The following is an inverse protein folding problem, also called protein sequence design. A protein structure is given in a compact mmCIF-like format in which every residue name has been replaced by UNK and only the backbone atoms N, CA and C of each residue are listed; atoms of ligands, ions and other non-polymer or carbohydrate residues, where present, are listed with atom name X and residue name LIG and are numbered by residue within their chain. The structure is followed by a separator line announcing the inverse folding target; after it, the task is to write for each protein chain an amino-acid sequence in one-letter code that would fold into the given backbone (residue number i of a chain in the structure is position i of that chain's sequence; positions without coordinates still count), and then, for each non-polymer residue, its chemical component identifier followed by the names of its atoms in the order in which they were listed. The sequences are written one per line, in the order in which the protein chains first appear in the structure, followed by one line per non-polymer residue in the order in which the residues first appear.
data_IF_397081872193
#
_entry.id   IF_397081872193
#
_cell.length_a   1.000
_cell.length_b   1.000
_cell.length_c   1.000
_cell.angle_alpha   90.00
_cell.angle_beta   90.00
_cell.angle_gamma   90.00
#
_symmetry.space_group_name_H-M   'P 1'
#
loop_
_entity.id
_entity.type
_entity.pdbx_description
1 polymer ?
#
# COMPACT_ATOMS: atom_id res chain seq x y z
N UNK A 1 -0.19 -8.92 5.58
CA UNK A 1 -1.74 -8.53 6.22
C UNK A 1 -2.96 -8.51 5.10
N UNK A 2 -2.67 -7.66 3.67
CA UNK A 2 -3.46 -6.98 3.08
C UNK A 2 -3.48 -8.61 2.32
N UNK A 3 -2.16 -9.23 1.59
CA UNK A 3 -2.40 -10.86 0.76
C UNK A 3 -2.58 -11.91 2.02
N UNK A 4 -2.86 -12.14 2.92
CA UNK A 4 -3.77 -13.10 3.75
C UNK A 4 -4.97 -13.16 4.18
N UNK A 5 -5.77 -11.71 4.21
CA UNK A 5 -7.15 -11.06 3.75
C UNK A 5 -7.63 -11.68 2.65
N UNK A 6 -6.38 -11.42 1.54
CA UNK A 6 -6.97 -11.59 0.41
C UNK A 6 -7.47 -13.47 -0.49
N UNK A 7 -6.14 -14.20 0.53
CA UNK A 7 -5.89 -15.57 0.31
C UNK A 7 -6.72 -16.43 1.33
N UNK A 8 -7.33 -15.97 2.46
CA UNK A 8 -8.21 -16.49 3.29
C UNK A 8 -9.61 -16.23 2.68
N UNK A 9 -9.69 -15.30 2.31
CA UNK A 9 -11.30 -15.61 1.31
C UNK A 9 -11.48 -15.92 0.18
N UNK A 10 -10.23 -16.05 -0.60
CA UNK A 10 -10.51 -17.06 -2.06
C UNK A 10 -10.73 -18.81 -1.43
N UNK A 11 -9.74 -18.67 -0.03
CA UNK A 11 -9.76 -20.17 0.40
C UNK A 11 -11.12 -20.88 0.71
N UNK A 12 -12.03 -19.54 1.40
CA UNK A 12 -13.48 -19.61 1.83
C UNK A 12 -14.21 -19.49 0.57
N UNK A 13 -14.10 -19.51 -0.72
CA UNK A 13 -14.84 -19.83 -1.93
C UNK A 13 -15.64 -18.42 -2.33
N UNK A 14 -15.42 -17.52 -1.66
CA UNK A 14 -15.96 -15.80 -2.02
C UNK A 14 -15.56 -15.32 -3.86
N UNK A 15 -16.27 -14.94 -4.03
CA UNK A 15 -15.83 -14.28 -5.50
C UNK A 15 -14.62 -13.48 -5.52
N UNK A 16 -13.74 -13.43 -6.58
CA UNK A 16 -12.65 -12.91 -6.62
C UNK A 16 -12.26 -11.09 -6.54
N UNK A 17 -13.62 -10.75 -6.88
CA UNK A 17 -13.52 -9.19 -6.30
C UNK A 17 -13.77 -8.85 -5.22
N UNK A 18 -14.09 -9.53 -4.36
CA UNK A 18 -14.22 -9.32 -3.06
C UNK A 18 -13.34 -8.92 -1.97
N UNK A 19 -12.81 -10.49 -2.71
CA UNK A 19 -11.09 -10.85 -2.11
C UNK A 19 -10.39 -9.84 -2.20
N UNK A 20 -10.37 -9.19 -3.83
CA UNK A 20 -9.45 -8.04 -3.92
C UNK A 20 -9.60 -7.31 -2.95
N UNK A 21 -10.84 -6.79 -2.77
CA UNK A 21 -11.01 -5.17 -2.25
C UNK A 21 -11.22 -4.78 -1.06
N UNK A 22 -11.11 -6.54 -0.47
CA UNK A 22 -10.86 -6.81 0.92
C UNK A 22 -9.49 -6.27 1.36
N UNK A 23 -8.48 -7.30 0.71
CA UNK A 23 -6.99 -7.25 0.54
C UNK A 23 -6.75 -5.25 0.19
N UNK A 24 -7.58 -4.42 -0.77
CA UNK A 24 -7.03 -2.91 -0.69
C UNK A 24 -7.97 -2.07 0.56
N UNK A 25 -8.78 -2.92 1.00
CA UNK A 25 -9.27 -1.87 2.34
C UNK A 25 -8.18 -2.10 3.33
N UNK A 26 -7.95 -3.44 3.80
CA UNK A 26 -7.19 -3.66 4.67
C UNK A 26 -5.65 -3.10 4.80
N UNK A 27 -4.54 -2.91 3.08
CA UNK A 27 -3.61 -2.45 3.41
C UNK A 27 -4.11 -0.71 3.53
N UNK A 28 -4.72 -0.32 2.69
CA UNK A 28 -5.18 1.37 3.12
C UNK A 28 -5.75 1.46 4.45
N UNK A 29 -6.06 0.61 5.39
CA UNK A 29 -6.55 1.00 6.53
C UNK A 29 -4.57 0.79 7.78
N UNK A 30 -4.27 -0.23 7.25
CA UNK A 30 -2.51 -0.22 7.44
C UNK A 30 -2.23 1.12 7.22
N UNK A 31 -2.08 1.55 5.49
CA UNK A 31 -1.29 2.39 5.35
C UNK A 31 -1.41 3.74 6.24
N UNK A 32 -2.46 4.23 6.27
CA UNK A 32 -3.54 5.36 7.19
C UNK A 32 -2.70 5.21 8.28
N UNK A 33 -3.10 4.51 8.53
CA UNK A 33 -2.79 4.16 9.99
C UNK A 33 -1.35 4.22 10.49
N UNK A 34 -0.35 3.72 9.50
CA UNK A 34 1.34 3.89 9.59
C UNK A 34 1.47 5.89 9.15
N UNK A 35 0.96 6.36 8.60
CA UNK A 35 0.61 7.39 7.89
C UNK A 35 0.55 8.58 8.96
N UNK A 36 -0.85 8.34 9.85
CA UNK A 36 -1.57 9.17 11.15
C UNK A 36 -0.26 8.99 12.12
N UNK A 37 0.17 7.63 12.45
CA UNK A 37 1.20 7.80 13.61
C UNK A 37 2.07 8.37 13.32
N UNK A 38 2.75 8.36 12.50
CA UNK A 38 4.05 9.24 11.45
C UNK A 38 3.77 10.74 12.05
N UNK A 39 2.99 11.01 11.62
CA UNK A 39 2.05 12.50 11.24
C UNK A 39 1.93 13.05 12.62
N UNK A 40 0.91 12.36 13.16
CA UNK A 40 0.14 13.48 14.29
C UNK A 40 1.06 12.67 15.74
N UNK A 41 1.52 11.73 16.13
CA UNK A 41 2.64 11.02 17.07
C UNK A 41 3.90 11.90 16.97
N UNK A 42 4.52 12.01 16.04
CA UNK A 42 5.93 12.38 15.36
C UNK A 42 7.06 11.22 15.91
N UNK A 43 6.73 9.99 15.51
CA UNK A 43 7.07 9.61 16.05
C UNK A 43 8.45 8.79 14.67
N UNK A 44 9.50 8.53 14.72
CA UNK A 44 10.33 8.02 13.92
C UNK A 44 9.55 7.33 13.08
N UNK A 45 9.65 7.68 11.38
CA UNK A 45 9.02 6.52 10.97
C UNK A 45 9.41 4.99 10.41
N UNK A 46 11.01 5.03 10.70
CA UNK A 46 11.30 3.86 10.74
C UNK A 46 10.30 2.97 12.22
N UNK A 47 10.69 3.36 13.01
CA UNK A 47 9.97 2.79 14.43
C UNK A 47 8.90 2.17 14.18
N UNK A 48 7.78 3.52 13.37
CA UNK A 48 6.51 3.38 13.69
C UNK A 48 6.23 2.13 11.64
N UNK A 49 7.14 2.48 11.21
CA UNK A 49 6.56 1.30 10.25
C UNK A 49 7.01 -0.37 10.42
N UNK A 50 8.29 -0.69 11.34
CA UNK A 50 8.81 -1.85 12.04
C UNK A 50 7.79 -2.09 13.00
N UNK A 51 6.86 -1.53 13.82
CA UNK A 51 6.07 -1.97 14.44
C UNK A 51 4.87 -1.99 14.19
N UNK A 52 4.33 -1.55 12.84
CA UNK A 52 3.08 -1.59 12.25
C UNK A 52 3.49 -2.99 11.73
N UNK A 53 4.60 -3.14 10.68
CA UNK A 53 4.74 -4.21 9.85
C UNK A 53 5.12 -5.73 10.86
N UNK A 54 5.77 -5.59 12.29
CA UNK A 54 5.58 -7.10 13.33
C UNK A 54 4.16 -6.80 13.73
N UNK A 55 3.24 -5.93 13.78
CA UNK A 55 1.74 -6.34 14.15
C UNK A 55 1.08 -6.75 12.99
N UNK A 56 1.24 -6.53 11.93
CA UNK A 56 0.86 -7.26 10.71
C UNK A 56 1.39 -8.32 9.87
N UNK A 57 2.25 -8.58 10.46
CA UNK A 57 2.78 -10.44 10.40
C UNK A 57 2.15 -11.16 11.48
N UNK A 58 2.18 -10.63 12.85
CA UNK A 58 1.13 -11.35 13.82
C UNK A 58 0.00 -11.85 13.90
N UNK A 59 -1.06 -10.37 12.99
CA UNK A 59 -2.34 -10.41 12.60
C UNK A 59 -2.43 -11.56 11.75
N UNK A 60 -1.51 -11.49 10.61
CA UNK A 60 -1.74 -12.50 9.56
C UNK A 60 -1.52 -13.69 9.94
N UNK A 61 -0.31 -14.16 10.82
CA UNK A 61 -0.23 -15.27 11.24
C UNK A 61 -1.28 -16.15 12.09
N UNK A 62 -1.85 -14.97 12.83
CA UNK A 62 -3.22 -15.65 13.78
C UNK A 62 -4.27 -15.57 12.80
N UNK A 63 -4.64 -15.24 11.46
CA UNK A 63 -5.19 -15.66 10.45
C UNK A 63 -5.03 -16.79 9.25
N UNK A 64 -3.93 -17.15 9.19
CA UNK A 64 -3.34 -18.35 8.66
C UNK A 64 -3.10 -19.32 9.37
N UNK A 65 -3.18 -19.11 10.86
CA UNK A 65 -3.29 -20.39 11.38
C UNK A 65 -1.41 -20.87 11.66
N UNK A 66 -0.66 -20.18 11.33
CA UNK A 66 0.74 -20.46 11.01
C UNK A 66 1.01 -21.11 9.56
N UNK A 67 0.03 -21.90 8.33
CA UNK A 67 0.18 -22.45 7.42
C UNK A 67 -0.25 -21.01 6.03
N UNK A 68 1.08 -21.09 4.97
CA UNK A 68 0.91 -20.80 4.33
C UNK A 68 -0.54 -20.96 3.02
N UNK A 69 -1.17 -20.18 3.14
CA UNK A 69 -2.20 -20.42 1.95
C UNK A 69 -1.44 -20.98 0.39
N UNK A 70 -1.29 -21.85 0.03
CA UNK A 70 -0.58 -22.27 -0.95
C UNK A 70 -1.58 -23.37 -2.34
N UNK A 71 -1.60 -23.26 -3.36
CA UNK A 71 -2.39 -24.13 -4.35
C UNK A 71 -3.61 -24.05 -4.56
N UNK A 72 -4.74 -23.18 -4.07
CA UNK A 72 -5.80 -22.68 -4.43
C UNK A 72 -6.43 -21.60 -4.78
N UNK A 73 -5.56 -21.13 -5.27
CA UNK A 73 -6.15 -19.68 -5.96
C UNK A 73 -6.81 -19.92 -7.40
N UNK A 74 -7.99 -18.68 -7.59
CA UNK A 74 -8.67 -19.31 -8.63
C UNK A 74 -7.94 -18.67 -10.18
N UNK A 75 -7.80 -19.77 -10.95
CA UNK A 75 -6.97 -19.14 -12.42
C UNK A 75 -7.09 -17.56 -12.84
N UNK A 76 -8.28 -16.73 -12.70
CA UNK A 76 -8.68 -15.24 -12.83
C UNK A 76 -7.67 -14.20 -11.95
N UNK A 77 -7.29 -14.82 -10.45
CA UNK A 77 -6.39 -14.01 -9.79
C UNK A 77 -4.83 -14.94 -9.96
N UNK A 78 -4.60 -16.04 -10.14
CA UNK A 78 -3.31 -16.23 -10.98
C UNK A 78 -2.97 -15.52 -12.39
N UNK A 79 -3.69 -14.78 -13.32
CA UNK A 79 -3.18 -14.84 -14.19
C UNK A 79 -3.15 -12.97 -13.65
N UNK A 80 -3.43 -12.49 -12.70
CA UNK A 80 -3.21 -11.25 -12.02
C UNK A 80 -1.99 -10.80 -11.35
N UNK A 81 -1.45 -12.00 -10.67
CA UNK A 81 -0.30 -11.80 -10.00
C UNK A 81 0.80 -12.83 -10.94
N UNK A 82 0.97 -13.81 -11.58
CA UNK A 82 1.70 -14.59 -12.19
C UNK A 82 1.54 -14.94 -13.84
N UNK A 83 0.58 -14.34 -14.48
CA UNK A 83 0.14 -14.27 -16.38
C UNK A 83 1.06 -13.75 -16.71
N UNK A 84 1.18 -13.76 -17.84
CA UNK A 84 1.87 -13.57 -18.68
C UNK A 84 0.86 -12.33 -20.05
N UNK A 85 1.38 -11.44 -20.25
CA UNK A 85 0.67 -10.70 -20.96
C UNK A 85 1.59 -10.10 -21.95
N UNK A 86 1.74 -10.98 -23.41
CA UNK A 86 2.44 -10.85 -24.68
C UNK A 86 3.87 -11.05 -24.36
N UNK A 87 3.80 -12.24 -23.64
CA UNK A 87 5.29 -12.65 -23.02
C UNK A 87 6.16 -11.75 -22.09
N UNK A 88 5.25 -10.79 -21.61
CA UNK A 88 6.05 -10.08 -20.17
C UNK A 88 4.98 -10.20 -18.87
N UNK A 89 5.45 -10.24 -17.79
CA UNK A 89 4.70 -10.89 -16.73
C UNK A 89 4.21 -9.81 -16.54
N UNK A 90 2.53 -9.87 -16.35
CA UNK A 90 1.88 -8.71 -15.82
C UNK A 90 2.16 -8.19 -14.78
N UNK A 91 2.88 -8.35 -13.87
CA UNK A 91 3.46 -7.41 -12.69
C UNK A 91 4.28 -6.52 -13.20
N UNK A 92 5.43 -6.43 -13.96
CA UNK A 92 6.07 -5.43 -14.99
C UNK A 92 5.03 -4.51 -15.29
N UNK A 93 3.99 -4.90 -15.95
CA UNK A 93 2.93 -3.76 -16.67
C UNK A 93 2.47 -3.05 -15.27
N UNK A 94 2.22 -3.88 -13.85
CA UNK A 94 1.42 -2.59 -12.84
C UNK A 94 2.63 -2.10 -12.33
N UNK A 95 3.72 -2.38 -12.61
CA UNK A 95 4.85 -1.65 -11.78
C UNK A 95 4.82 -0.64 -12.91
N UNK A 96 4.79 -0.41 -13.89
CA UNK A 96 5.22 0.82 -14.94
C UNK A 96 3.77 1.65 -15.19
N UNK A 97 2.76 0.80 -14.87
CA UNK A 97 1.72 1.87 -14.28
C UNK A 97 1.78 2.64 -13.44
N UNK A 98 2.19 1.84 -11.90
CA UNK A 98 2.32 3.10 -10.97
C UNK A 98 3.56 3.84 -11.13
N UNK A 99 4.49 3.31 -11.12
CA UNK A 99 5.48 4.46 -12.00
C UNK A 99 4.98 5.37 -12.76
N UNK A 100 4.43 5.19 -13.53
CA UNK A 100 4.26 6.13 -14.61
C UNK A 100 2.68 7.48 -14.24
N UNK A 101 2.37 6.80 -13.31
CA UNK A 101 1.15 7.38 -12.06
C UNK A 101 1.74 8.20 -11.10
N UNK A 102 2.63 7.78 -10.68
CA UNK A 102 3.46 8.48 -9.85
C UNK A 102 4.11 9.75 -10.17
N UNK A 103 4.61 9.54 -10.96
CA UNK A 103 5.66 10.68 -11.75
C UNK A 103 4.73 11.49 -11.82
N UNK A 104 3.57 11.03 -12.49
CA UNK A 104 2.67 12.28 -13.31
C UNK A 104 2.05 12.94 -12.14
N UNK A 105 1.70 12.10 -10.78
CA UNK A 105 1.34 12.99 -10.19
C UNK A 105 2.36 13.89 -9.23
N UNK A 106 3.25 13.54 -8.67
CA UNK A 106 4.76 14.45 -8.55
C UNK A 106 5.59 15.70 -9.09
N UNK A 107 4.95 15.03 -10.57
CA UNK A 107 5.31 16.63 -11.60
C UNK A 107 4.19 17.59 -12.52
N UNK A 108 3.30 17.14 -12.33
CA UNK A 108 2.31 17.36 -12.80
C UNK A 108 1.22 18.07 -12.06
N UNK A 109 0.77 17.93 -11.03
CA UNK A 109 -0.29 17.77 -9.71
C UNK A 109 0.57 18.96 -8.64
N UNK A 110 -0.33 20.33 -8.64
CA UNK A 110 -0.04 20.91 -7.47
C UNK A 110 0.34 20.20 -6.00
N UNK A 111 -0.61 19.23 -5.49
CA UNK A 111 -0.32 18.25 -4.61
C UNK A 111 1.64 17.81 -4.65
N UNK A 112 1.58 17.32 -5.48
CA UNK A 112 2.54 17.04 -5.75
C UNK A 112 3.92 17.72 -5.94
N UNK A 113 3.94 19.09 -6.50
CA UNK A 113 4.92 19.59 -6.30
C UNK A 113 5.22 20.58 -4.64
N UNK A 114 4.06 20.80 -3.97
CA UNK A 114 4.01 20.74 -2.87
C UNK A 114 4.60 19.55 -1.75
N UNK A 115 4.52 18.52 -1.70
CA UNK A 115 4.72 17.33 -1.21
C UNK A 115 6.54 17.05 -1.27
N UNK A 116 7.09 17.61 -1.92
CA UNK A 116 8.21 17.63 -3.03
C UNK A 116 9.09 18.96 -1.84
N UNK A 117 8.11 19.82 -1.94
CA UNK A 117 8.75 21.12 -1.49
C UNK A 117 8.99 20.86 0.39
N UNK A 118 7.82 20.63 0.77
CA UNK A 118 7.63 19.84 2.02
C UNK A 118 8.46 18.79 2.86
N UNK A 119 9.11 18.20 1.70
CA UNK A 119 10.22 17.01 2.20
C UNK A 119 11.31 17.83 2.19
N UNK A 120 12.35 18.76 1.09
CA UNK A 120 13.28 19.24 1.40
C UNK A 120 13.52 20.32 2.54
N UNK A 121 12.56 21.13 2.67
CA UNK A 121 12.65 22.30 3.69
C UNK A 121 11.56 22.63 4.40
N UNK A 122 10.98 22.20 5.33
CA UNK A 122 9.83 22.39 5.83
C UNK A 122 9.26 24.00 6.22
N UNK A 123 10.45 24.55 6.79
CA UNK A 123 10.51 26.20 7.59
C UNK A 123 10.22 26.95 5.96
N UNK A 124 11.02 26.46 4.56
CA UNK A 124 11.10 27.33 3.98
C UNK A 124 9.56 27.39 3.06
N UNK A 125 8.65 26.17 3.45
CA UNK A 125 7.60 25.64 2.56
C UNK A 125 6.72 26.23 3.48
N UNK A 126 6.80 26.41 4.85
CA UNK A 126 5.48 26.96 5.77
C UNK A 126 5.80 28.61 5.53
N UNK A 127 6.73 28.92 5.29
CA UNK A 127 7.07 30.58 4.90
C UNK A 127 6.17 31.04 3.27
N UNK A 128 6.47 29.91 2.50
CA UNK A 128 5.82 29.90 1.42
C UNK A 128 4.16 29.94 1.29
N UNK A 129 3.83 29.63 2.59
CA UNK A 129 2.01 29.70 2.38
C UNK A 129 1.78 28.33 2.64
N UNK A 130 2.40 27.55 2.17
CA UNK A 130 2.03 26.10 2.03
C UNK A 130 1.81 25.57 3.29
N UNK A 131 0.36 24.71 3.69
CA UNK A 131 0.07 24.16 5.37
C UNK A 131 0.73 22.72 5.13
N UNK A 132 2.00 22.78 5.36
CA UNK A 132 2.85 21.87 5.85
C UNK A 132 2.20 20.42 7.00
N UNK A 133 1.37 21.04 7.91
CA UNK A 133 0.53 20.41 8.67
C UNK A 133 -0.35 19.36 7.94
N UNK A 134 -1.36 19.91 7.08
CA UNK A 134 -2.18 19.22 5.96
C UNK A 134 -1.73 18.23 4.73
N UNK A 135 -0.43 18.93 4.26
CA UNK A 135 0.50 17.91 3.37
C UNK A 135 1.26 16.73 3.76
N UNK A 136 1.34 16.55 5.32
CA UNK A 136 2.08 15.26 5.79
C UNK A 136 0.76 14.48 6.45
N UNK A 137 -0.23 14.68 6.19
CA UNK A 137 -1.27 13.72 5.96
C UNK A 137 -2.33 13.48 5.11
#
# INVERSE_FOLDING_TARGET
LASVCTASLLFGGYPVILAIAAGLISGLGIGIINGLIVTRLRIPSLIATLAVSTIANGLAFLITGGVAFVGRLDPVFLFFGRGQVMGLPAMIIWMLLAVLSCLFMLKQTRTGVHLVCTGEAEEPARLAGINTARMKV
#
